data_IF_469633968026
#
_entry.id   IF_469633968026
#
_cell.length_a   1.000
_cell.length_b   1.000
_cell.length_c   1.000
_cell.angle_alpha   90.00
_cell.angle_beta   90.00
_cell.angle_gamma   90.00
#
_symmetry.space_group_name_H-M   'P 1'
#
loop_
_entity.id
_entity.type
_entity.pdbx_description
1 polymer ?
#
# COMPACT_ATOMS: atom_id res chain seq x y z
N UNK A 1 -0.85 9.88 9.69
CA UNK A 1 -0.74 8.93 9.02
C UNK A 1 -1.03 8.06 9.78
N UNK A 2 -2.84 6.92 9.89
CA UNK A 2 -2.63 5.49 10.33
C UNK A 2 -1.92 4.62 10.59
N UNK A 3 -2.08 3.94 11.11
CA UNK A 3 -1.53 2.09 11.52
C UNK A 3 -2.21 1.37 10.87
N UNK A 4 -1.59 0.74 10.06
CA UNK A 4 -2.04 -0.52 9.24
C UNK A 4 -2.69 -1.66 10.50
N UNK A 5 -1.58 -1.85 11.13
CA UNK A 5 -1.24 -3.10 11.91
C UNK A 5 -0.38 -4.40 10.76
N UNK A 6 -0.36 -4.04 9.60
CA UNK A 6 0.21 -5.01 9.07
C UNK A 6 2.06 -4.52 8.56
N UNK A 7 3.05 -5.63 8.14
CA UNK A 7 3.80 -5.41 8.14
C UNK A 7 4.57 -5.83 6.30
N UNK A 8 5.14 -5.36 5.60
CA UNK A 8 5.27 -5.29 4.35
C UNK A 8 6.31 -6.97 4.42
N UNK A 9 6.71 -6.95 3.13
CA UNK A 9 7.83 -7.92 3.23
C UNK A 9 9.36 -8.19 3.49
N UNK A 10 9.79 -7.15 3.97
CA UNK A 10 10.92 -5.92 4.98
C UNK A 10 10.97 -6.09 6.08
N UNK A 11 9.49 -6.41 6.50
CA UNK A 11 9.18 -6.15 7.97
C UNK A 11 8.93 -4.65 8.67
N UNK A 12 8.73 -4.17 7.61
CA UNK A 12 8.48 -2.28 7.85
C UNK A 12 6.59 -2.17 7.99
N UNK A 13 6.73 -1.70 8.66
CA UNK A 13 5.02 -1.53 9.06
C UNK A 13 4.24 -0.81 8.41
N UNK A 14 3.40 -0.65 7.84
CA UNK A 14 2.43 -0.36 6.67
C UNK A 14 1.40 0.77 7.04
N UNK A 15 1.72 2.20 7.11
CA UNK A 15 0.86 3.20 7.18
C UNK A 15 0.22 3.41 6.51
N UNK A 16 -1.37 4.68 6.47
CA UNK A 16 -1.78 5.37 5.72
C UNK A 16 -1.04 5.94 4.84
N UNK A 17 -1.16 6.23 3.77
CA UNK A 17 -0.39 6.88 3.08
C UNK A 17 0.90 6.07 2.16
N UNK A 18 1.20 5.24 2.44
CA UNK A 18 2.55 4.38 1.69
C UNK A 18 1.73 4.33 0.53
N UNK A 19 3.42 3.56 -0.57
CA UNK A 19 2.72 3.45 -1.79
C UNK A 19 3.66 2.04 -1.87
N UNK A 20 2.92 0.83 -1.65
CA UNK A 20 2.91 0.09 -2.08
C UNK A 20 2.91 -0.59 -3.16
N UNK A 21 4.02 -1.98 -3.78
CA UNK A 21 3.98 -2.48 -5.12
C UNK A 21 3.24 -3.97 -4.46
N UNK A 22 2.35 -4.19 -4.73
CA UNK A 22 1.14 -5.75 -4.94
C UNK A 22 1.05 -6.14 -6.27
N UNK A 23 1.75 -7.37 -6.45
CA UNK A 23 1.83 -8.39 -7.90
C UNK A 23 2.41 -7.39 -9.01
N UNK A 24 3.21 -6.77 -8.81
CA UNK A 24 3.78 -5.39 -10.05
C UNK A 24 3.65 -4.27 -10.38
N UNK A 25 2.14 -4.12 -9.89
CA UNK A 25 1.32 -3.09 -9.61
C UNK A 25 1.57 -1.97 -8.50
N UNK A 26 1.47 -0.80 -8.33
CA UNK A 26 1.77 0.44 -7.20
C UNK A 26 0.60 0.65 -7.07
N UNK A 27 0.03 0.86 -5.98
CA UNK A 27 -1.44 1.52 -4.67
C UNK A 27 -0.54 2.38 -3.57
N UNK A 28 -1.16 3.04 -3.71
CA UNK A 28 -1.62 4.00 -2.28
C UNK A 28 -2.28 3.03 -1.27
N UNK A 29 -2.03 3.45 -0.21
CA UNK A 29 -3.19 2.68 1.21
C UNK A 29 -3.51 4.05 2.22
N UNK A 30 -5.27 4.06 1.52
CA UNK A 30 -6.17 5.24 2.84
C UNK A 30 -6.78 3.97 3.54
N UNK A 31 -7.36 4.84 4.02
CA UNK A 31 -8.33 4.61 4.88
C UNK A 31 -9.58 4.92 4.69
N UNK A 32 -10.26 4.07 4.09
CA UNK A 32 -11.58 4.51 3.39
C UNK A 32 -12.84 4.42 4.21
N UNK A 33 -13.52 5.80 5.24
CA UNK A 33 -14.47 6.06 6.23
C UNK A 33 -15.71 5.38 6.26
N UNK A 34 -16.13 4.94 4.75
CA UNK A 34 -17.26 4.62 4.04
C UNK A 34 -17.67 3.09 4.50
N UNK A 35 -16.20 2.16 4.20
CA UNK A 35 -16.43 0.85 4.23
C UNK A 35 -15.54 0.52 5.84
N UNK A 36 -15.21 1.48 6.60
CA UNK A 36 -14.48 1.08 7.84
C UNK A 36 -13.32 0.36 7.52
N UNK A 37 -12.24 0.49 6.39
CA UNK A 37 -11.53 -0.28 6.21
C UNK A 37 -9.87 0.21 5.91
N UNK A 38 -9.30 -0.44 5.52
CA UNK A 38 -7.80 0.14 4.74
C UNK A 38 -7.62 -0.68 3.12
N UNK A 39 -7.81 0.35 2.42
CA UNK A 39 -8.35 0.20 0.68
C UNK A 39 -6.90 0.34 -0.23
N UNK A 40 -6.79 -0.26 -1.18
CA UNK A 40 -5.31 0.14 -1.76
C UNK A 40 -6.24 0.47 -3.34
N UNK A 41 -5.55 2.06 -3.07
CA UNK A 41 -6.14 3.38 -4.38
C UNK A 41 -4.93 2.98 -5.84
N UNK A 42 -5.08 2.41 -6.50
CA UNK A 42 -4.46 1.95 -7.62
C UNK A 42 -3.70 3.18 -8.34
N UNK A 43 -2.22 3.08 -9.02
CA UNK A 43 -1.72 4.42 -9.59
C UNK A 43 -2.10 4.24 -11.83
N UNK A 44 -2.75 2.73 -11.90
CA UNK A 44 -3.03 2.84 -12.82
C UNK A 44 -4.45 2.41 -12.88
N UNK A 45 -4.96 3.11 -14.38
CA UNK A 45 -6.55 3.32 -14.33
C UNK A 45 -7.05 1.74 -15.12
N UNK A 46 -6.37 0.54 -15.09
CA UNK A 46 -6.24 -0.53 -15.32
C UNK A 46 -6.63 -1.43 -14.25
N UNK A 47 -6.52 -0.91 -13.01
CA UNK A 47 -6.82 -1.59 -11.82
C UNK A 47 -8.44 -0.98 -11.26
N UNK A 48 -8.71 -1.62 -10.26
CA UNK A 48 -9.74 -0.79 -9.70
C UNK A 48 -9.56 -1.01 -8.18
N UNK A 49 -10.00 -0.31 -6.91
CA UNK A 49 -9.92 -0.46 -5.63
C UNK A 49 -10.11 -1.45 -5.06
N UNK A 50 -9.24 -1.79 -4.27
CA UNK A 50 -8.78 -2.96 -3.51
C UNK A 50 -9.01 -3.17 -2.04
N UNK A 51 -9.25 -4.18 -1.37
CA UNK A 51 -9.23 -4.52 -0.17
C UNK A 51 -8.07 -4.65 0.29
N UNK A 52 -7.44 -4.14 1.29
CA UNK A 52 -5.73 -4.69 2.09
C UNK A 52 -5.48 -5.80 2.12
N UNK A 53 -6.92 -6.69 2.79
CA UNK A 53 -7.38 -8.01 3.77
C UNK A 53 -7.22 -8.95 2.56
N UNK A 54 -7.38 -8.83 1.01
CA UNK A 54 -7.05 -9.52 0.07
C UNK A 54 -5.88 -10.04 0.17
N UNK A 55 -4.73 -9.35 0.46
CA UNK A 55 -3.44 -9.79 -0.07
C UNK A 55 -2.96 -10.07 1.96
N UNK A 56 -3.53 -9.61 2.55
CA UNK A 56 -2.86 -9.75 3.58
C UNK A 56 -2.17 -11.36 4.70
N UNK A 57 -1.98 -12.38 3.62
CA UNK A 57 -0.93 -13.41 3.69
C UNK A 57 0.30 -13.18 3.66
N UNK A 58 1.08 -12.28 4.22
CA UNK A 58 1.83 -11.40 5.00
C UNK A 58 3.25 -11.27 3.87
N UNK A 59 3.66 -11.22 2.84
CA UNK A 59 4.45 -10.63 1.81
C UNK A 59 4.46 -10.27 0.79
N UNK A 60 2.89 -9.56 0.36
CA UNK A 60 2.71 -9.14 -0.76
C UNK A 60 2.83 -7.70 -1.14
N UNK A 61 2.87 -7.18 0.11
CA UNK A 61 3.43 -5.70 0.13
C UNK A 61 4.94 -5.51 -0.14
N UNK A 62 5.46 -4.65 -0.66
CA UNK A 62 7.18 -4.20 -0.66
C UNK A 62 6.88 -2.42 -0.41
N UNK A 63 6.78 -1.82 0.64
CA UNK A 63 7.20 -0.32 0.75
C UNK A 63 8.08 0.14 -0.05
N UNK A 64 7.48 1.16 -1.27
CA UNK A 64 8.73 1.94 -2.17
C UNK A 64 8.30 3.44 -1.84
N UNK A 65 7.56 3.77 -1.33
CA UNK A 65 7.43 5.31 -0.56
C UNK A 65 6.41 5.67 -0.37
N UNK A 66 5.95 6.95 -0.18
CA UNK A 66 4.49 7.73 0.64
C UNK A 66 4.08 8.46 -0.42
N UNK A 67 2.74 9.44 -0.10
CA UNK A 67 2.16 10.29 -0.83
C UNK A 67 2.89 11.51 -1.02
N UNK A 68 3.78 11.69 0.31
CA UNK A 68 4.65 12.96 0.24
C UNK A 68 5.70 13.10 -0.27
N UNK A 69 6.38 12.22 -0.06
CA UNK A 69 7.78 12.13 -0.56
C UNK A 69 7.62 11.30 -2.33
N UNK A 70 7.04 10.62 -2.73
CA UNK A 70 7.10 9.93 -3.96
C UNK A 70 7.56 8.10 -3.91
N UNK A 71 7.50 8.08 -4.66
CA UNK A 71 8.51 6.70 -4.96
C UNK A 71 10.40 6.65 -4.73
N UNK A 72 10.63 5.97 -3.87
CA UNK A 72 12.26 6.37 -3.98
C UNK A 72 12.50 4.87 -4.34
N UNK A 73 13.40 5.12 -5.48
CA UNK A 73 14.03 4.28 -6.39
C UNK A 73 15.28 3.77 -5.80
N UNK A 74 15.59 3.03 -5.31
CA UNK A 74 17.13 2.61 -4.40
C UNK A 74 18.09 2.24 -5.83
N UNK A 75 17.93 2.69 -6.76
CA UNK A 75 18.93 2.52 -7.68
C UNK A 75 19.60 3.95 -8.17
N UNK A 76 20.16 4.71 -7.17
CA UNK A 76 21.24 5.59 -7.30
C UNK A 76 22.61 4.95 -7.51
#
# INVERSE_FOLDING_TARGET
MQSTGLFDKNGKEIFEGDIVKVLNSLYTVFYDNERGSFRLKPHDERWHTDYMSNFSGGKNFEIIGNMYEGVTDDNS
#
